data_IF_577404905237
#
_entry.id   IF_577404905237
#
_cell.length_a   1.000
_cell.length_b   1.000
_cell.length_c   1.000
_cell.angle_alpha   90.00
_cell.angle_beta   90.00
_cell.angle_gamma   90.00
#
_symmetry.space_group_name_H-M   'P 1'
#
loop_
_entity.id
_entity.type
_entity.pdbx_description
1 polymer ?
#
# COMPACT_ATOMS: atom_id res chain seq x y z
N UNK A 1 15.58 -102.32 7.88
CA UNK A 1 14.16 -101.82 7.57
C UNK A 1 14.85 -100.54 6.32
N UNK A 2 13.88 -100.61 5.53
CA UNK A 2 13.70 -99.59 4.32
C UNK A 2 14.66 -98.96 3.85
N UNK A 3 15.31 -98.81 2.77
CA UNK A 3 15.31 -98.49 1.41
C UNK A 3 15.32 -96.71 0.62
N UNK A 4 16.29 -96.95 -0.02
CA UNK A 4 16.63 -95.58 -0.74
C UNK A 4 16.07 -95.90 -2.00
N UNK A 5 15.59 -94.90 -3.07
CA UNK A 5 15.49 -94.56 -4.17
C UNK A 5 15.27 -92.97 -4.48
N UNK A 6 16.46 -92.18 -5.53
CA UNK A 6 16.26 -92.29 -7.06
C UNK A 6 14.77 -91.41 -7.21
N UNK A 7 14.56 -90.92 -8.26
CA UNK A 7 15.81 -89.69 -9.12
C UNK A 7 14.71 -89.09 -10.02
N UNK A 8 15.37 -87.84 -10.49
CA UNK A 8 14.63 -86.91 -11.69
C UNK A 8 13.82 -86.04 -12.13
N UNK A 9 14.37 -84.18 -12.13
CA UNK A 9 13.85 -83.25 -13.03
C UNK A 9 12.40 -83.14 -13.23
N UNK A 10 12.26 -81.35 -13.38
CA UNK A 10 12.66 -80.65 -14.92
C UNK A 10 10.96 -79.67 -15.03
N UNK A 11 10.74 -78.88 -15.47
CA UNK A 11 10.38 -77.89 -15.97
C UNK A 11 8.54 -77.23 -15.96
N UNK A 12 9.06 -75.64 -15.80
CA UNK A 12 8.02 -74.65 -16.41
C UNK A 12 6.59 -74.79 -16.82
N UNK A 13 6.09 -73.32 -16.01
CA UNK A 13 5.10 -72.72 -16.99
C UNK A 13 3.53 -72.47 -16.27
N UNK A 14 3.70 -70.73 -16.05
CA UNK A 14 2.48 -70.58 -16.25
C UNK A 14 0.95 -69.93 -15.59
N UNK A 15 1.18 -69.49 -14.74
CA UNK A 15 -0.41 -68.31 -14.71
C UNK A 15 -0.80 -66.77 -14.65
N UNK A 16 -1.52 -66.44 -15.41
CA UNK A 16 -2.00 -64.80 -15.57
C UNK A 16 -2.67 -64.70 -14.31
N UNK A 17 -2.27 -63.48 -14.21
CA UNK A 17 -3.99 -62.80 -13.40
C UNK A 17 -4.06 -61.29 -12.82
N UNK A 18 -3.91 -60.63 -14.66
CA UNK A 18 -5.19 -59.09 -14.55
C UNK A 18 -5.15 -57.97 -12.94
N UNK A 19 -4.42 -57.02 -13.94
CA UNK A 19 -4.38 -55.94 -12.68
C UNK A 19 -5.49 -55.41 -12.93
N UNK A 20 -6.42 -54.87 -11.49
CA UNK A 20 -7.36 -54.27 -11.09
C UNK A 20 -7.23 -52.67 -11.32
N UNK A 21 -7.66 -51.94 -12.65
CA UNK A 21 -7.73 -50.56 -12.43
C UNK A 21 -8.39 -49.98 -11.23
N UNK A 22 -7.65 -49.04 -10.48
CA UNK A 22 -8.79 -47.90 -9.86
C UNK A 22 -9.42 -46.69 -10.43
N UNK A 23 -10.39 -46.89 -10.49
CA UNK A 23 -11.14 -45.45 -11.14
C UNK A 23 -10.61 -44.24 -10.67
N UNK A 24 -10.94 -43.29 -11.48
CA UNK A 24 -10.02 -41.68 -11.31
C UNK A 24 -11.68 -40.99 -11.10
N UNK A 25 -11.69 -39.80 -10.59
CA UNK A 25 -12.48 -38.68 -10.48
C UNK A 25 -12.81 -38.78 -8.74
N UNK A 26 -11.96 -38.15 -7.93
CA UNK A 26 -12.47 -37.02 -7.10
C UNK A 26 -12.23 -35.67 -7.71
N UNK A 27 -12.85 -34.40 -7.22
CA UNK A 27 -12.87 -33.83 -8.09
C UNK A 27 -11.91 -32.75 -6.98
N UNK A 28 -11.05 -31.93 -7.80
CA UNK A 28 -10.14 -31.13 -6.31
C UNK A 28 -10.97 -30.16 -5.57
N UNK A 29 -10.81 -30.44 -4.33
CA UNK A 29 -11.09 -29.40 -3.44
C UNK A 29 -9.79 -28.50 -3.77
N UNK A 30 -10.89 -27.54 -4.07
CA UNK A 30 -10.10 -26.16 -4.25
C UNK A 30 -10.07 -25.79 -2.84
N UNK A 31 -8.31 -25.83 -2.80
CA UNK A 31 -7.82 -25.26 -1.52
C UNK A 31 -7.97 -23.49 -1.44
N UNK A 32 -8.95 -23.23 -0.42
CA UNK A 32 -8.40 -21.89 -0.10
C UNK A 32 -6.92 -21.27 -0.02
N UNK A 33 -6.68 -21.08 -1.13
CA UNK A 33 -4.95 -20.29 -0.69
C UNK A 33 -5.15 -19.33 0.52
N UNK A 34 -5.13 -20.04 1.37
CA UNK A 34 -5.03 -19.04 2.43
C UNK A 34 -4.00 -17.70 2.14
N UNK A 35 -4.58 -16.42 2.85
CA UNK A 35 -4.33 -15.04 2.13
C UNK A 35 -2.89 -14.82 3.12
N UNK A 36 -1.53 -15.33 3.00
CA UNK A 36 -0.45 -15.58 3.50
C UNK A 36 0.09 -14.16 3.77
N UNK A 37 -0.10 -13.49 2.80
CA UNK A 37 0.26 -11.83 3.09
C UNK A 37 -0.70 -11.28 4.85
N UNK A 38 -1.45 -11.72 5.18
CA UNK A 38 -2.27 -11.42 6.41
C UNK A 38 -1.54 -11.75 7.83
N UNK A 39 -0.99 -12.64 7.58
CA UNK A 39 0.35 -13.28 8.76
C UNK A 39 1.50 -12.65 9.04
N UNK A 40 2.18 -11.96 7.92
CA UNK A 40 3.06 -11.20 8.22
C UNK A 40 2.80 -9.84 8.96
N UNK A 41 1.58 -9.04 8.48
CA UNK A 41 1.28 -7.71 8.35
C UNK A 41 0.58 -7.44 10.13
N UNK A 42 1.19 -6.18 10.48
CA UNK A 42 0.37 -6.28 11.47
C UNK A 42 -0.26 -5.45 11.55
N UNK A 43 -0.88 -4.71 10.08
CA UNK A 43 -2.05 -4.33 9.86
C UNK A 43 -2.29 -4.44 8.59
N UNK A 44 -3.12 -4.60 7.76
CA UNK A 44 -3.66 -4.07 6.39
C UNK A 44 -4.83 -3.85 6.08
N UNK A 45 -5.22 -2.43 5.07
CA UNK A 45 -6.33 -2.11 5.44
C UNK A 45 -6.76 -1.94 3.63
N UNK A 46 -7.82 -2.86 3.64
CA UNK A 46 -8.47 -3.49 1.89
C UNK A 46 -8.78 -1.62 1.40
N UNK A 47 -8.28 -0.97 0.59
CA UNK A 47 -8.65 0.21 -0.08
C UNK A 47 -9.59 -0.35 -1.21
N UNK A 48 -9.78 -0.85 -1.89
CA UNK A 48 -10.42 -1.85 -3.15
C UNK A 48 -10.10 -2.98 -3.34
N UNK A 49 -10.84 -3.95 -4.39
CA UNK A 49 -10.35 -5.09 -4.06
C UNK A 49 -9.21 -5.46 -4.64
N UNK A 50 -8.84 -4.76 -5.32
CA UNK A 50 -6.93 -4.61 -5.59
C UNK A 50 -5.71 -3.71 -4.90
N UNK A 51 -6.21 -2.77 -4.12
CA UNK A 51 -5.65 -1.97 -3.74
C UNK A 51 -5.50 -1.81 -2.34
N UNK A 52 -4.33 -2.13 -1.66
CA UNK A 52 -4.69 -2.21 -0.24
C UNK A 52 -3.36 -1.30 0.17
N UNK A 53 -3.34 -0.92 1.41
CA UNK A 53 -2.51 -0.70 2.47
C UNK A 53 -1.58 -1.23 3.83
N UNK A 54 -0.44 -1.30 3.54
CA UNK A 54 -0.41 -2.09 4.94
C UNK A 54 1.18 -1.83 5.67
N UNK A 55 0.91 -1.48 7.20
CA UNK A 55 1.86 -1.41 7.73
C UNK A 55 2.48 -2.79 8.39
N UNK A 56 4.19 -2.76 8.35
CA UNK A 56 4.20 -3.70 8.45
C UNK A 56 5.81 -3.84 9.44
N UNK A 57 6.61 -4.91 9.99
CA UNK A 57 7.82 -4.58 10.98
C UNK A 57 8.77 -5.11 10.17
N UNK A 58 9.02 -5.68 8.63
CA UNK A 58 10.03 -5.66 7.95
C UNK A 58 9.80 -5.59 6.42
N UNK A 59 10.14 -5.24 5.51
CA UNK A 59 10.16 -5.00 4.32
C UNK A 59 9.66 -6.65 3.55
N UNK A 60 8.47 -6.63 3.01
CA UNK A 60 7.71 -7.76 2.65
C UNK A 60 8.51 -8.97 0.99
N UNK A 61 8.73 -9.72 1.33
CA UNK A 61 9.09 -10.99 0.46
C UNK A 61 8.02 -10.91 -0.96
N UNK A 62 9.05 -10.84 -2.02
CA UNK A 62 8.15 -11.26 -3.42
C UNK A 62 7.31 -12.34 -3.24
N UNK A 63 6.45 -12.03 -4.00
CA UNK A 63 5.29 -12.80 -4.21
C UNK A 63 4.90 -13.15 -5.07
N UNK A 64 3.97 -14.55 -5.92
CA UNK A 64 3.98 -14.21 -7.29
C UNK A 64 2.52 -13.41 -7.68
N UNK A 65 1.37 -13.56 -6.43
CA UNK A 65 0.44 -12.62 -6.83
C UNK A 65 0.19 -11.11 -6.28
N UNK A 66 1.28 -10.42 -5.42
CA UNK A 66 1.04 -9.47 -5.08
C UNK A 66 2.41 -8.78 -5.34
N UNK A 67 2.11 -7.00 -5.84
CA UNK A 67 3.48 -6.07 -5.78
C UNK A 67 3.02 -5.19 -4.81
N UNK A 68 4.44 -5.20 -4.21
CA UNK A 68 4.98 -4.06 -2.95
C UNK A 68 5.31 -3.20 -3.42
N UNK A 69 4.89 -2.06 -2.98
CA UNK A 69 6.11 -0.51 -3.12
C UNK A 69 5.68 0.23 -2.03
N UNK A 70 7.11 0.99 -1.24
CA UNK A 70 6.94 1.53 -0.53
C UNK A 70 7.34 3.21 -0.94
N UNK A 71 6.76 4.10 -0.23
CA UNK A 71 7.00 5.79 -0.45
C UNK A 71 8.44 6.46 1.13
N UNK A 72 8.75 5.38 1.72
CA UNK A 72 9.17 5.79 3.05
C UNK A 72 10.56 6.30 3.05
N UNK A 73 11.11 6.68 1.69
CA UNK A 73 12.86 6.99 1.60
C UNK A 73 12.54 7.99 0.34
N UNK A 74 11.87 7.93 -0.35
CA UNK A 74 11.24 8.54 -1.81
C UNK A 74 10.80 9.49 -1.60
N UNK A 75 9.63 9.77 -0.93
CA UNK A 75 8.56 10.82 -0.51
C UNK A 75 9.07 11.60 0.92
N UNK A 76 10.22 12.37 0.93
CA UNK A 76 10.44 12.87 2.18
C UNK A 76 9.99 13.85 2.35
N UNK A 77 9.53 14.23 4.03
CA UNK A 77 9.33 15.36 4.42
C UNK A 77 10.21 16.20 4.65
N UNK A 78 10.85 17.52 4.36
CA UNK A 78 11.67 18.23 5.09
C UNK A 78 10.77 19.65 5.94
N UNK A 79 11.20 18.66 7.43
CA UNK A 79 11.07 19.14 8.81
C UNK A 79 11.58 20.75 8.81
N UNK A 80 10.99 21.72 9.71
CA UNK A 80 11.69 23.30 10.15
C UNK A 80 11.88 22.66 11.39
N UNK A 81 11.45 22.06 12.16
CA UNK A 81 11.94 21.78 13.24
C UNK A 81 11.43 20.06 13.70
N UNK A 82 10.41 20.13 14.77
CA UNK A 82 9.84 18.72 15.19
C UNK A 82 8.42 18.39 14.38
N UNK A 83 8.12 19.02 13.29
CA UNK A 83 7.51 18.92 12.13
C UNK A 83 7.39 17.39 11.52
N UNK A 84 6.75 17.00 10.98
CA UNK A 84 7.20 15.43 10.18
C UNK A 84 5.95 15.81 8.97
N UNK A 85 5.09 16.42 8.88
CA UNK A 85 3.54 16.05 7.77
C UNK A 85 2.52 17.03 8.10
N UNK A 86 1.85 16.92 7.31
CA UNK A 86 1.81 15.80 6.10
C UNK A 86 2.33 16.59 5.35
N UNK A 87 2.62 15.56 3.52
CA UNK A 87 3.25 15.68 2.86
C UNK A 87 2.60 16.66 1.98
N UNK A 88 3.39 17.49 1.29
CA UNK A 88 2.86 18.59 0.38
C UNK A 88 1.99 18.04 -0.47
N UNK A 89 1.42 19.01 -1.65
CA UNK A 89 0.89 18.47 -2.71
C UNK A 89 1.83 18.20 -4.05
N UNK A 90 2.93 18.55 -3.93
CA UNK A 90 3.57 18.17 -4.78
C UNK A 90 3.94 16.76 -4.95
N UNK A 91 4.84 15.92 -3.52
CA UNK A 91 4.76 15.05 -3.20
C UNK A 91 3.35 14.36 -3.01
N UNK A 92 2.04 14.75 -2.54
CA UNK A 92 0.65 13.81 -2.75
C UNK A 92 0.71 13.91 -4.31
N UNK A 93 0.75 14.58 -5.43
CA UNK A 93 0.55 14.93 -6.87
C UNK A 93 1.25 13.54 -7.42
N UNK A 94 2.81 13.25 -6.97
CA UNK A 94 3.94 12.32 -7.33
C UNK A 94 3.74 11.22 -6.72
N UNK A 95 2.80 10.74 -5.75
CA UNK A 95 2.57 8.99 -5.34
C UNK A 95 0.91 9.37 -6.02
N UNK A 96 0.32 9.87 -6.29
CA UNK A 96 -0.79 9.62 -7.16
C UNK A 96 -0.33 9.40 -8.57
N UNK A 97 0.39 9.85 -8.80
CA UNK A 97 0.81 9.56 -10.26
C UNK A 97 1.32 8.31 -9.96
N UNK A 98 2.28 7.94 -9.39
CA UNK A 98 3.06 6.76 -9.32
C UNK A 98 1.80 5.25 -9.25
N UNK A 99 0.89 5.62 -7.84
CA UNK A 99 -0.28 4.73 -7.77
C UNK A 99 -1.04 4.28 -8.99
N UNK A 100 -1.32 5.62 -9.58
CA UNK A 100 -2.16 5.40 -11.15
C UNK A 100 -1.72 4.28 -11.73
N UNK A 101 -0.35 4.83 -11.86
CA UNK A 101 0.38 4.23 -13.36
C UNK A 101 0.39 2.57 -12.82
N UNK A 102 0.86 2.02 -11.56
CA UNK A 102 0.66 0.80 -11.23
C UNK A 102 -0.64 0.24 -11.25
N UNK A 103 -1.75 0.84 -11.17
CA UNK A 103 -2.97 0.15 -11.33
C UNK A 103 -3.63 -0.02 -12.70
N UNK A 104 -2.34 1.07 -13.24
CA UNK A 104 -3.08 0.61 -14.59
C UNK A 104 -2.19 -0.08 -15.91
N UNK A 105 -0.95 -0.83 -14.72
CA UNK A 105 0.19 -1.20 -15.49
C UNK A 105 -0.34 -2.76 -16.01
N UNK A 106 -0.39 -3.03 -17.20
CA UNK A 106 -0.80 -4.53 -17.76
C UNK A 106 -0.21 -5.32 -17.39
N UNK A 107 0.99 -5.40 -16.72
CA UNK A 107 1.81 -6.32 -15.63
C UNK A 107 1.44 -6.83 -14.78
N UNK A 108 0.55 -5.61 -13.84
CA UNK A 108 0.03 -5.86 -12.92
C UNK A 108 -1.35 -6.00 -12.87
N UNK A 109 -1.69 -6.32 -13.86
CA UNK A 109 -3.25 -6.47 -13.95
C UNK A 109 -3.85 -7.68 -12.86
N UNK A 110 -3.20 -8.44 -12.94
CA UNK A 110 -3.90 -9.88 -11.90
C UNK A 110 -3.32 -10.05 -10.63
N UNK A 111 -2.46 -8.70 -10.24
CA UNK A 111 -2.07 -8.81 -8.71
C UNK A 111 -2.60 -7.95 -7.91
N UNK A 112 -2.63 -7.95 -6.94
CA UNK A 112 -2.83 -7.22 -5.48
C UNK A 112 -1.33 -6.20 -5.50
N UNK A 113 -1.85 -5.09 -5.40
CA UNK A 113 -1.23 -3.58 -5.56
C UNK A 113 -1.20 -3.07 -3.93
N UNK A 114 0.12 -3.34 -2.99
CA UNK A 114 0.14 -3.24 -1.84
C UNK A 114 1.07 -2.00 -1.40
N UNK A 115 0.52 -0.88 -0.99
CA UNK A 115 1.73 0.04 -0.33
C UNK A 115 1.76 -0.31 0.96
N UNK A 116 2.77 -0.32 1.32
CA UNK A 116 3.23 -0.45 2.24
C UNK A 116 4.28 -0.18 2.82
N UNK A 117 4.13 0.61 4.29
CA UNK A 117 4.96 1.03 5.16
C UNK A 117 5.69 0.15 5.92
N UNK A 118 7.36 0.41 6.65
CA UNK A 118 8.04 -0.24 7.90
C UNK A 118 8.47 0.54 8.57
N UNK A 119 8.55 1.91 8.19
CA UNK A 119 8.43 3.32 8.89
C UNK A 119 8.41 3.59 9.89
N UNK A 120 8.62 4.65 11.12
CA UNK A 120 8.31 4.71 11.78
C UNK A 120 7.01 5.15 12.33
N UNK A 121 6.33 5.71 12.95
CA UNK A 121 5.53 6.28 13.42
C UNK A 121 4.95 7.59 12.22
N UNK A 122 6.05 7.97 12.15
CA UNK A 122 5.98 9.72 11.75
C UNK A 122 5.52 8.99 10.06
N UNK A 123 6.75 8.47 9.66
CA UNK A 123 6.42 7.58 7.96
C UNK A 123 5.07 6.62 7.83
N UNK A 124 4.38 6.00 8.74
CA UNK A 124 3.04 5.67 9.20
C UNK A 124 2.19 6.52 8.71
N UNK A 125 2.25 7.46 9.37
CA UNK A 125 1.35 8.59 9.54
C UNK A 125 1.09 9.43 7.89
N UNK A 126 2.30 9.96 7.30
CA UNK A 126 2.76 10.34 6.27
C UNK A 126 2.26 9.04 4.74
N UNK A 127 2.26 8.24 5.25
CA UNK A 127 2.12 6.54 4.05
C UNK A 127 0.15 6.92 4.39
N UNK A 128 -0.35 6.89 5.71
CA UNK A 128 -1.96 6.38 5.54
C UNK A 128 -2.44 7.78 5.08
N UNK A 129 -1.88 9.09 5.07
CA UNK A 129 -2.19 10.07 4.81
C UNK A 129 -2.21 10.31 3.15
N UNK A 130 -1.45 9.93 2.53
CA UNK A 130 -1.35 9.69 1.39
C UNK A 130 -1.84 8.40 0.48
N UNK A 131 -1.95 7.53 0.88
CA UNK A 131 -3.12 6.70 0.59
C UNK A 131 -5.19 7.21 0.38
N UNK A 132 -4.89 7.77 1.89
CA UNK A 132 -6.19 8.24 2.19
C UNK A 132 -6.61 8.88 0.93
N UNK A 133 -5.76 10.42 1.08
CA UNK A 133 -5.75 11.34 -0.04
C UNK A 133 -6.09 11.02 -1.54
N UNK A 134 -5.60 10.03 -1.48
CA UNK A 134 -5.55 9.42 -3.15
C UNK A 134 -7.21 8.71 -3.34
N UNK A 135 -7.55 8.10 -2.52
CA UNK A 135 -8.94 7.48 -2.20
C UNK A 135 -9.95 8.60 -2.49
N UNK A 136 -9.96 9.74 -1.66
CA UNK A 136 -10.76 11.00 -1.72
C UNK A 136 -10.61 11.41 -2.84
N UNK A 137 -9.51 11.67 -3.70
CA UNK A 137 -9.58 11.95 -4.81
C UNK A 137 -10.19 11.81 -6.32
N UNK A 138 -9.43 10.19 -6.36
CA UNK A 138 -9.24 9.30 -7.14
C UNK A 138 -10.63 7.93 -6.72
N UNK A 139 -11.55 7.80 -6.07
CA UNK A 139 -12.02 6.58 -5.28
C UNK A 139 -13.50 7.73 -5.00
N UNK A 140 -13.18 8.63 -4.88
CA UNK A 140 -14.73 9.39 -4.22
C UNK A 140 -14.95 8.64 -2.76
N UNK A 141 -14.01 8.43 -2.21
CA UNK A 141 -14.37 7.71 -0.45
C UNK A 141 -14.36 8.91 0.16
N UNK A 142 -15.46 9.21 0.90
CA UNK A 142 -15.82 9.95 2.01
C UNK A 142 -14.33 9.73 3.37
N UNK A 143 -14.11 11.31 4.18
CA UNK A 143 -13.46 10.98 4.90
C UNK A 143 -13.46 10.04 5.97
N UNK A 144 -14.88 10.18 6.78
CA UNK A 144 -15.07 9.61 7.58
C UNK A 144 -14.77 8.50 7.58
N UNK A 145 -15.74 7.50 6.65
CA UNK A 145 -15.24 6.09 6.19
C UNK A 145 -13.87 5.75 6.30
N UNK A 146 -13.27 6.17 5.59
CA UNK A 146 -12.17 6.12 5.13
C UNK A 146 -11.16 6.25 6.16
N UNK A 147 -10.97 7.09 7.36
CA UNK A 147 -10.42 7.38 8.28
C UNK A 147 -10.72 6.50 9.42
N UNK A 148 -11.82 5.50 8.97
CA UNK A 148 -12.30 4.59 10.29
C UNK A 148 -11.31 2.66 9.48
N UNK A 149 -11.63 2.81 8.20
CA UNK A 149 -11.30 1.75 7.98
C UNK A 149 -9.81 1.98 7.97
N UNK A 150 -8.82 2.44 7.80
CA UNK A 150 -7.31 3.05 8.58
C UNK A 150 -7.22 3.19 9.64
N UNK A 151 -8.31 3.62 10.49
CA UNK A 151 -8.10 3.24 12.31
C UNK A 151 -8.73 1.83 12.35
N UNK A 152 -7.83 0.49 12.30
CA UNK A 152 -8.15 -0.36 12.56
C UNK A 152 -7.55 -0.70 14.27
N UNK A 153 -8.25 -1.62 14.90
CA UNK A 153 -7.50 -2.12 16.22
C UNK A 153 -6.00 -1.70 16.74
N UNK A 154 -5.48 -2.41 15.84
CA UNK A 154 -3.95 -2.05 16.14
C UNK A 154 -3.09 -0.91 15.77
N UNK A 155 -3.71 -0.28 14.59
CA UNK A 155 -3.26 1.15 14.28
C UNK A 155 -3.67 2.58 14.83
N UNK A 156 -2.74 3.09 15.62
CA UNK A 156 -2.94 4.71 15.53
C UNK A 156 -1.98 5.17 15.41
N UNK A 157 -2.05 6.45 14.39
CA UNK A 157 -1.48 7.57 13.41
C UNK A 157 -0.97 8.49 14.41
N UNK A 158 0.29 8.84 14.93
CA UNK A 158 0.78 9.93 15.04
C UNK A 158 -0.01 11.55 14.70
N UNK A 159 -0.33 12.26 15.68
CA UNK A 159 -1.54 13.62 14.85
C UNK A 159 0.16 14.43 14.06
N UNK A 160 -0.87 14.74 13.48
CA UNK A 160 0.56 16.28 12.53
C UNK A 160 0.68 17.58 13.76
N UNK A 161 1.86 17.47 14.19
CA UNK A 161 2.10 19.03 14.75
C UNK A 161 2.88 20.26 14.26
N UNK A 162 2.63 21.20 14.94
CA UNK A 162 3.14 22.97 14.07
C UNK A 162 4.97 22.70 14.16
N UNK A 163 4.98 23.58 13.06
CA UNK A 163 6.31 24.27 13.10
C UNK A 163 7.62 24.78 14.24
N UNK A 164 6.56 24.95 15.31
CA UNK A 164 7.58 26.08 16.49
C UNK A 164 8.23 25.57 16.90
N UNK A 165 9.31 26.01 17.87
CA UNK A 165 10.22 26.09 19.34
C UNK A 165 9.03 25.46 19.98
N UNK A 166 9.23 24.34 20.93
CA UNK A 166 8.97 24.07 21.88
C UNK A 166 7.79 23.02 21.83
N UNK A 167 6.83 23.00 22.96
CA UNK A 167 5.71 22.22 23.08
C UNK A 167 4.84 22.25 22.25
N UNK A 168 3.80 21.50 21.15
CA UNK A 168 2.90 21.45 20.39
C UNK A 168 1.78 21.40 21.47
N UNK A 169 1.13 22.66 21.05
CA UNK A 169 -0.56 22.48 21.75
C UNK A 169 -1.26 22.36 21.38
N UNK A 170 -1.59 21.94 19.57
CA UNK A 170 -2.43 21.58 19.01
C UNK A 170 -2.09 20.67 17.42
N UNK A 171 -2.87 19.54 17.70
CA UNK A 171 -2.56 18.28 16.51
C UNK A 171 -3.40 18.52 15.80
N UNK A 172 -3.44 17.98 14.32
CA UNK A 172 -3.91 17.48 13.49
C UNK A 172 -3.91 15.71 13.26
N UNK A 173 -5.30 15.74 13.30
CA UNK A 173 -5.43 14.10 12.71
C UNK A 173 -5.61 14.26 11.88
N UNK A 174 -5.41 12.79 11.17
CA UNK A 174 -5.68 12.23 9.36
C UNK A 174 -6.95 12.42 9.23
N UNK A 175 -8.09 12.62 9.92
CA UNK A 175 -9.42 12.99 10.00
C UNK A 175 -9.08 14.25 9.50
N UNK A 176 -8.63 14.94 10.18
CA UNK A 176 -8.54 16.81 9.68
C UNK A 176 -8.09 17.01 8.09
N UNK A 177 -6.94 16.60 7.98
CA UNK A 177 -6.33 16.60 6.88
C UNK A 177 -7.16 16.15 5.25
N UNK A 178 -7.97 14.93 5.75
CA UNK A 178 -8.98 14.12 4.59
C UNK A 178 -10.20 15.20 4.36
N UNK A 179 -10.95 15.79 5.79
CA UNK A 179 -11.74 16.66 5.50
C UNK A 179 -11.47 18.12 4.91
N UNK A 180 -9.95 18.53 5.11
CA UNK A 180 -9.16 19.65 4.30
C UNK A 180 -9.40 19.15 2.45
N UNK A 181 -8.76 17.89 2.49
CA UNK A 181 -8.52 17.57 0.94
C UNK A 181 -10.30 17.40 0.53
N UNK A 182 -10.74 16.65 0.97
CA UNK A 182 -12.41 16.60 0.38
C UNK A 182 -12.89 18.07 0.00
N UNK A 183 -13.01 18.95 1.33
CA UNK A 183 -13.53 20.09 0.66
C UNK A 183 -12.34 21.22 -0.62
N UNK A 184 -11.32 20.95 -0.45
CA UNK A 184 -10.82 21.70 -1.14
C UNK A 184 -10.50 21.11 -2.79
N UNK A 185 -11.33 19.40 -2.66
CA UNK A 185 -11.83 19.27 -3.82
C UNK A 185 -13.53 19.90 -4.03
N UNK A 186 -14.15 20.06 -3.51
CA UNK A 186 -15.42 20.65 -3.21
C UNK A 186 -15.35 21.79 -3.96
N UNK A 187 -14.40 22.98 -3.41
CA UNK A 187 -14.53 24.19 -3.81
C UNK A 187 -13.71 24.57 -4.61
N UNK A 188 -12.94 23.21 -5.69
CA UNK A 188 -12.03 23.48 -6.57
C UNK A 188 -10.74 24.48 -6.06
N UNK A 189 -9.81 24.24 -4.74
CA UNK A 189 -8.73 24.96 -4.86
C UNK A 189 -7.53 23.80 -5.15
N UNK A 190 -7.85 22.89 -5.57
CA UNK A 190 -7.29 22.22 -6.58
C UNK A 190 -7.37 21.53 -7.83
N UNK A 191 -6.64 20.91 -8.94
CA UNK A 191 -6.90 20.33 -9.88
C UNK A 191 -5.67 19.60 -10.01
N UNK A 192 -6.03 18.16 -9.73
CA UNK A 192 -4.49 17.44 -10.30
C UNK A 192 -4.52 17.42 -11.91
N UNK A 193 -5.43 17.39 -12.58
CA UNK A 193 -4.68 17.77 -14.42
C UNK A 193 -4.53 18.62 -14.82
N UNK A 194 -4.46 19.83 -13.59
CA UNK A 194 -3.99 21.26 -14.47
C UNK A 194 -2.79 21.67 -13.64
N UNK A 195 -2.55 21.04 -12.26
CA UNK A 195 -1.50 20.88 -11.16
C UNK A 195 0.11 20.80 -12.14
N UNK A 196 0.58 22.19 -11.95
CA UNK A 196 2.22 21.99 -12.52
C UNK A 196 2.89 21.82 -11.05
N UNK A 197 3.47 20.62 -11.41
CA UNK A 197 4.19 20.18 -10.04
C UNK A 197 5.83 20.70 -10.10
N UNK A 198 6.59 21.01 -11.32
CA UNK A 198 7.33 21.50 -11.84
C UNK A 198 7.70 22.91 -11.40
N UNK A 199 6.73 23.83 -11.70
CA UNK A 199 6.11 25.45 -10.83
C UNK A 199 6.42 25.48 -9.37
N UNK A 200 5.54 24.56 -8.82
CA UNK A 200 5.32 24.47 -7.30
C UNK A 200 6.62 24.29 -6.84
N UNK A 201 7.43 23.17 -7.54
CA UNK A 201 8.32 22.77 -6.87
C UNK A 201 9.88 23.83 -7.38
N UNK A 202 9.89 24.80 -8.75
CA UNK A 202 10.56 25.75 -8.56
C UNK A 202 10.36 26.88 -7.45
N UNK A 203 8.90 27.16 -7.28
CA UNK A 203 8.91 28.72 -6.47
C UNK A 203 8.69 28.49 -5.00
N UNK A 204 8.93 27.15 -4.54
CA UNK A 204 9.12 26.44 -2.72
C UNK A 204 10.37 26.77 -2.28
N UNK A 205 11.07 26.52 -3.16
CA UNK A 205 12.44 27.03 -3.36
C UNK A 205 12.75 28.74 -2.46
N UNK A 206 13.66 29.06 -1.69
CA UNK A 206 14.17 30.22 -1.04
C UNK A 206 14.70 30.95 -2.33
N UNK A 207 15.76 30.29 -3.20
CA UNK A 207 15.93 31.27 -4.32
C UNK A 207 15.37 31.32 -5.18
N UNK A 208 14.35 30.92 -5.41
CA UNK A 208 13.08 31.59 -6.14
C UNK A 208 11.74 31.94 -5.66
N UNK A 209 11.83 32.37 -4.81
CA UNK A 209 10.95 33.43 -3.92
C UNK A 209 10.10 33.15 -2.49
N UNK A 210 10.14 31.43 -2.69
CA UNK A 210 9.68 31.08 -1.12
C UNK A 210 7.88 31.04 -0.87
N UNK A 211 7.43 30.99 -2.20
CA UNK A 211 5.82 31.00 -2.37
C UNK A 211 5.27 29.76 -2.47
N UNK A 212 3.66 30.07 -2.23
CA UNK A 212 2.84 28.61 -2.97
C UNK A 212 1.57 29.17 -3.23
N UNK A 213 0.85 28.82 -3.74
CA UNK A 213 -0.73 29.21 -4.07
C UNK A 213 -1.41 28.54 -3.17
N UNK A 214 -2.13 28.76 -1.93
CA UNK A 214 -2.88 28.67 -1.24
C UNK A 214 -4.12 28.33 -2.07
N UNK A 215 -4.94 29.12 -2.58
CA UNK A 215 -5.84 29.36 -3.21
C UNK A 215 -5.47 29.41 -5.06
N UNK A 216 -5.70 29.24 -6.22
CA UNK A 216 -5.31 29.55 -7.13
C UNK A 216 -5.75 30.47 -7.42
N UNK A 217 -5.00 31.76 -7.81
CA UNK A 217 -5.20 33.33 -8.95
C UNK A 217 -6.03 33.92 -7.45
N UNK A 218 -5.90 33.61 -6.30
CA UNK A 218 -6.85 34.40 -5.36
C UNK A 218 -5.85 34.55 -3.65
N UNK A 219 -5.29 33.68 -3.07
CA UNK A 219 -4.26 33.75 -2.29
C UNK A 219 -2.58 33.02 -2.48
N UNK A 220 -1.86 33.95 -2.09
CA UNK A 220 -0.72 33.46 -2.33
C UNK A 220 0.13 33.78 -1.10
N UNK A 221 0.98 32.70 -0.60
CA UNK A 221 2.10 33.16 0.46
C UNK A 221 3.30 33.10 0.23
N UNK A 222 3.86 33.91 0.95
CA UNK A 222 5.40 33.94 0.25
C UNK A 222 6.47 34.56 1.77
N UNK A 223 7.14 34.66 1.84
CA UNK A 223 8.35 35.03 2.16
C UNK A 223 8.84 36.27 2.03
N UNK A 224 8.75 37.38 3.34
CA UNK A 224 8.53 38.66 3.01
C UNK A 224 9.63 39.16 2.39
N UNK A 225 9.78 40.13 1.42
CA UNK A 225 11.20 40.57 0.58
C UNK A 225 11.88 41.15 1.13
N UNK A 226 13.66 41.35 1.45
CA UNK A 226 14.08 42.03 2.07
C UNK A 226 14.67 43.18 1.37
#
# INVERSE_FOLDING_TARGET
>A
MKRRTESCKGAHRRNDMVCHKKPRNQPDEEGEEGNDFEQEADSCMPITDRLYFAILCSRPKTTSGTHYFSIDDELVYENFYADFGPLNLALLYRYCMKLNKKIKSFSLTKKKIVHYTCGDDKKQANAAFLVGSFAIIYLNKQPLELYRLLQTAKTNYLPFRDASFGTCTFHLTLLDCFFAVHKALQYNFFDFKTFDVEEYQHYERAENGDFNWIIPEKFLAFSGPH
#
